data_IF_282873676967
#
_entry.id   IF_282873676967
#
_cell.length_a   1.000
_cell.length_b   1.000
_cell.length_c   1.000
_cell.angle_alpha   90.00
_cell.angle_beta   90.00
_cell.angle_gamma   90.00
#
_symmetry.space_group_name_H-M   'P 1'
#
loop_
_entity.id
_entity.type
_entity.pdbx_description
1 polymer ?
2 non-polymer ?
3 non-polymer ?
4 water ?
#
# COMPACT_ATOMS: atom_id res chain seq x y z
N UNK A 4 3.75 20.14 2.55
CA UNK A 4 2.43 20.61 2.83
C UNK A 4 1.41 19.62 3.34
N UNK A 5 1.33 18.43 2.77
CA UNK A 5 0.32 17.45 3.20
C UNK A 5 0.50 17.02 4.62
N UNK A 6 1.70 16.57 4.98
CA UNK A 6 1.97 16.09 6.33
C UNK A 6 1.99 17.22 7.33
N UNK A 7 2.44 18.41 6.96
CA UNK A 7 2.35 19.52 7.89
C UNK A 7 0.89 19.83 8.20
N UNK A 8 0.02 19.80 7.19
CA UNK A 8 -1.38 20.13 7.38
C UNK A 8 -2.13 19.05 8.16
N UNK A 9 -1.98 17.79 7.78
CA UNK A 9 -2.77 16.72 8.38
C UNK A 9 -2.12 16.10 9.58
N UNK A 10 -0.80 16.08 9.59
CA UNK A 10 -0.02 15.63 10.73
C UNK A 10 -0.30 14.18 11.12
N UNK A 11 -0.49 13.99 12.40
CA UNK A 11 -0.68 12.68 12.97
C UNK A 11 -1.97 12.04 12.54
N UNK A 12 -1.91 10.94 11.84
CA UNK A 12 -3.11 10.22 11.41
C UNK A 12 -3.55 9.26 12.51
N UNK A 13 -4.84 9.00 12.57
CA UNK A 13 -5.38 8.02 13.51
C UNK A 13 -6.69 7.49 12.93
N UNK A 14 -7.21 6.46 13.63
CA UNK A 14 -8.52 5.89 13.29
C UNK A 14 -9.55 6.36 14.30
N UNK A 15 -10.66 6.92 13.81
CA UNK A 15 -11.78 7.34 14.65
C UNK A 15 -13.03 6.80 14.03
N UNK A 16 -13.77 5.96 14.81
CA UNK A 16 -15.00 5.39 14.30
C UNK A 16 -14.84 4.70 12.98
N UNK A 17 -13.72 3.98 12.81
CA UNK A 17 -13.49 3.20 11.62
C UNK A 17 -12.98 3.98 10.42
N UNK A 18 -12.66 5.26 10.61
CA UNK A 18 -12.27 6.17 9.52
C UNK A 18 -10.86 6.69 9.77
N UNK A 19 -10.10 6.82 8.70
CA UNK A 19 -8.82 7.54 8.78
C UNK A 19 -9.10 9.02 8.91
N UNK A 20 -8.52 9.63 9.94
CA UNK A 20 -8.66 11.04 10.22
C UNK A 20 -7.29 11.66 10.49
N UNK A 21 -7.24 12.97 10.35
CA UNK A 21 -6.06 13.77 10.66
C UNK A 21 -6.03 14.17 12.13
N UNK A 22 -5.05 14.97 12.50
CA UNK A 22 -4.82 15.32 13.90
C UNK A 22 -5.87 16.26 14.45
N UNK A 23 -6.69 16.84 13.59
CA UNK A 23 -7.78 17.70 14.01
C UNK A 23 -9.08 16.92 13.91
N UNK A 24 -9.02 15.59 13.67
CA UNK A 24 -10.20 14.77 13.63
C UNK A 24 -10.97 14.81 12.34
N UNK A 25 -10.44 15.36 11.29
CA UNK A 25 -11.17 15.42 10.02
C UNK A 25 -10.83 14.22 9.15
N UNK A 26 -11.79 13.69 8.41
CA UNK A 26 -11.47 12.58 7.50
C UNK A 26 -10.42 13.01 6.50
N UNK A 27 -9.53 12.12 6.16
CA UNK A 27 -8.55 12.34 5.12
C UNK A 27 -8.46 11.08 4.25
N UNK A 28 -8.20 11.28 2.99
CA UNK A 28 -8.07 10.22 2.03
C UNK A 28 -6.70 10.34 1.36
N UNK A 29 -5.91 9.28 1.44
CA UNK A 29 -4.63 9.21 0.79
C UNK A 29 -4.79 8.51 -0.55
N UNK A 30 -4.09 9.03 -1.58
CA UNK A 30 -4.07 8.41 -2.89
C UNK A 30 -2.64 8.50 -3.42
N UNK A 31 -2.11 7.39 -3.87
CA UNK A 31 -0.74 7.39 -4.37
C UNK A 31 -0.38 6.12 -5.12
N UNK A 32 0.92 5.96 -5.26
CA UNK A 32 1.49 4.85 -6.01
C UNK A 32 2.26 3.92 -5.10
N UNK A 33 2.22 2.64 -5.47
CA UNK A 33 3.16 1.64 -4.97
C UNK A 33 4.30 1.43 -5.96
N UNK A 34 5.49 1.25 -5.42
CA UNK A 34 6.55 0.67 -6.21
C UNK A 34 6.12 -0.76 -6.61
N UNK A 35 6.84 -1.31 -7.61
CA UNK A 35 6.86 -2.77 -7.79
C UNK A 35 7.91 -3.31 -6.84
N UNK A 36 8.34 -4.55 -6.99
CA UNK A 36 9.30 -5.07 -6.01
C UNK A 36 10.61 -4.31 -6.05
N UNK A 37 11.08 -3.91 -4.86
CA UNK A 37 12.27 -3.09 -4.74
C UNK A 37 13.51 -3.85 -5.18
N UNK A 38 13.48 -5.17 -5.22
CA UNK A 38 14.60 -5.97 -5.67
C UNK A 38 14.70 -5.97 -7.18
N UNK A 39 13.69 -5.59 -7.91
CA UNK A 39 13.64 -5.58 -9.36
C UNK A 39 13.61 -4.19 -9.97
N UNK A 40 12.84 -3.27 -9.40
CA UNK A 40 12.50 -2.00 -9.99
C UNK A 40 12.75 -0.85 -9.01
N UNK A 41 13.80 -1.00 -8.19
CA UNK A 41 14.13 0.01 -7.21
C UNK A 41 14.63 1.34 -7.79
N UNK A 42 15.07 1.30 -9.07
CA UNK A 42 15.53 2.55 -9.66
C UNK A 42 14.43 3.59 -9.80
N UNK A 43 13.16 3.17 -9.79
CA UNK A 43 12.06 4.12 -9.87
C UNK A 43 11.70 4.74 -8.53
N UNK A 44 12.39 4.36 -7.47
CA UNK A 44 12.09 4.84 -6.13
C UNK A 44 13.25 5.74 -5.67
N UNK A 45 13.01 7.05 -5.73
CA UNK A 45 14.05 8.04 -5.37
C UNK A 45 13.36 9.36 -5.14
N UNK A 46 14.07 10.29 -4.49
CA UNK A 46 13.49 11.58 -4.22
C UNK A 46 12.95 12.25 -5.47
N UNK A 47 13.70 12.25 -6.58
CA UNK A 47 13.23 12.98 -7.76
C UNK A 47 11.97 12.39 -8.35
N UNK A 48 11.88 11.09 -8.46
CA UNK A 48 10.65 10.50 -9.02
C UNK A 48 9.48 10.72 -8.07
N UNK A 49 9.71 10.62 -6.76
CA UNK A 49 8.64 10.83 -5.79
C UNK A 49 8.18 12.28 -5.80
N UNK A 50 9.13 13.21 -5.99
CA UNK A 50 8.78 14.63 -6.08
C UNK A 50 7.93 14.89 -7.34
N UNK A 51 8.29 14.25 -8.45
CA UNK A 51 7.51 14.38 -9.68
C UNK A 51 6.12 13.82 -9.46
N UNK A 52 5.99 12.64 -8.83
CA UNK A 52 4.65 12.11 -8.54
C UNK A 52 3.88 13.08 -7.65
N UNK A 53 4.52 13.65 -6.63
CA UNK A 53 3.79 14.62 -5.78
C UNK A 53 3.32 15.82 -6.57
N UNK A 54 4.22 16.40 -7.36
CA UNK A 54 3.94 17.66 -8.02
C UNK A 54 3.12 17.54 -9.28
N UNK A 55 3.33 16.54 -10.08
CA UNK A 55 2.63 16.37 -11.35
C UNK A 55 1.41 15.48 -11.20
N UNK A 56 1.44 14.41 -10.40
CA UNK A 56 0.29 13.55 -10.24
C UNK A 56 -0.57 13.97 -9.05
N UNK A 57 -0.01 14.62 -8.05
CA UNK A 57 -0.75 14.97 -6.83
C UNK A 57 -0.72 13.86 -5.78
N UNK A 58 0.20 12.92 -5.80
CA UNK A 58 0.20 11.89 -4.78
C UNK A 58 0.39 12.52 -3.40
N UNK A 59 -0.18 11.85 -2.39
CA UNK A 59 0.05 12.22 -0.99
C UNK A 59 0.50 11.03 -0.14
N UNK A 60 0.79 9.90 -0.79
CA UNK A 60 1.32 8.72 -0.13
C UNK A 60 2.12 7.95 -1.19
N UNK A 61 3.19 7.29 -0.73
CA UNK A 61 3.99 6.40 -1.57
C UNK A 61 4.21 5.11 -0.82
N UNK A 62 4.03 3.98 -1.50
CA UNK A 62 4.19 2.66 -0.89
C UNK A 62 5.45 1.97 -1.41
N UNK A 63 6.32 1.59 -0.46
CA UNK A 63 7.58 0.89 -0.75
C UNK A 63 7.37 -0.58 -0.57
N UNK A 64 7.26 -1.31 -1.70
CA UNK A 64 6.91 -2.76 -1.68
C UNK A 64 8.17 -3.62 -1.58
N UNK A 65 8.53 -3.92 -0.33
CA UNK A 65 9.75 -4.70 -0.05
C UNK A 65 9.36 -6.17 -0.01
N UNK A 66 9.41 -6.85 -1.15
CA UNK A 66 9.23 -8.29 -1.16
C UNK A 66 10.16 -8.90 -0.12
N UNK A 67 9.67 -9.93 0.55
CA UNK A 67 10.42 -10.76 1.45
C UNK A 67 11.08 -11.92 0.70
N UNK A 68 10.30 -12.65 -0.09
CA UNK A 68 10.82 -13.72 -0.91
C UNK A 68 11.01 -13.20 -2.34
N UNK A 69 11.10 -14.11 -3.31
CA UNK A 69 11.28 -13.72 -4.72
C UNK A 69 12.53 -12.87 -4.92
N UNK A 70 13.60 -13.17 -4.20
CA UNK A 70 14.84 -12.41 -4.31
C UNK A 70 14.87 -11.13 -3.50
N UNK A 71 13.84 -10.96 -2.67
CA UNK A 71 13.72 -9.80 -1.78
C UNK A 71 14.52 -9.89 -0.51
N UNK A 72 14.02 -9.30 0.56
CA UNK A 72 14.73 -9.06 1.76
C UNK A 72 15.33 -10.29 2.40
N UNK A 73 14.62 -11.42 2.45
CA UNK A 73 15.18 -12.61 3.11
C UNK A 73 16.43 -13.10 2.35
N UNK A 74 16.43 -13.04 1.05
CA UNK A 74 17.57 -13.48 0.24
C UNK A 74 18.64 -12.45 0.20
N UNK A 75 18.31 -11.17 0.20
CA UNK A 75 19.29 -10.10 0.08
C UNK A 75 18.69 -8.92 0.83
N UNK A 76 19.12 -8.73 2.06
CA UNK A 76 18.51 -7.72 2.92
C UNK A 76 18.88 -6.31 2.59
N UNK A 77 19.80 -6.11 1.61
CA UNK A 77 20.18 -4.76 1.23
C UNK A 77 19.01 -3.91 0.77
N UNK A 78 17.93 -4.55 0.33
CA UNK A 78 16.77 -3.81 -0.09
C UNK A 78 16.13 -2.97 1.01
N UNK A 79 16.38 -3.31 2.29
CA UNK A 79 15.88 -2.44 3.36
C UNK A 79 16.40 -1.01 3.24
N UNK A 80 17.62 -0.85 2.67
CA UNK A 80 18.14 0.52 2.53
C UNK A 80 17.38 1.32 1.51
N UNK A 81 16.78 0.65 0.50
CA UNK A 81 15.91 1.35 -0.44
C UNK A 81 14.62 1.77 0.24
N UNK A 82 14.09 0.95 1.16
CA UNK A 82 12.93 1.38 1.95
C UNK A 82 13.30 2.66 2.71
N UNK A 83 14.46 2.67 3.36
CA UNK A 83 14.90 3.87 4.11
C UNK A 83 14.96 5.07 3.16
N UNK A 84 15.55 4.89 1.96
CA UNK A 84 15.59 6.00 1.00
C UNK A 84 14.19 6.55 0.72
N UNK A 85 13.22 5.64 0.51
CA UNK A 85 11.86 6.06 0.23
C UNK A 85 11.24 6.79 1.40
N UNK A 86 11.44 6.29 2.61
CA UNK A 86 10.88 6.96 3.79
C UNK A 86 11.46 8.36 3.95
N UNK A 87 12.77 8.45 3.79
CA UNK A 87 13.44 9.76 3.91
C UNK A 87 12.98 10.72 2.85
N UNK A 88 12.76 10.24 1.61
CA UNK A 88 12.20 11.09 0.56
C UNK A 88 10.80 11.57 0.92
N UNK A 89 9.96 10.68 1.46
CA UNK A 89 8.60 11.08 1.84
C UNK A 89 8.65 12.14 2.94
N UNK A 90 9.56 11.98 3.89
CA UNK A 90 9.73 13.00 4.95
C UNK A 90 10.12 14.33 4.32
N UNK A 91 11.11 14.31 3.42
CA UNK A 91 11.57 15.54 2.78
C UNK A 91 10.52 16.18 1.90
N UNK A 92 9.62 15.38 1.31
CA UNK A 92 8.58 15.85 0.43
C UNK A 92 7.28 16.16 1.16
N UNK A 93 7.22 15.84 2.45
CA UNK A 93 6.02 16.10 3.26
C UNK A 93 4.83 15.28 2.77
N UNK A 94 5.05 14.01 2.44
CA UNK A 94 3.98 13.09 2.11
C UNK A 94 4.07 11.87 3.02
N UNK A 95 2.99 11.06 3.04
CA UNK A 95 2.99 9.83 3.81
C UNK A 95 3.70 8.72 3.06
N UNK A 96 4.10 7.68 3.81
CA UNK A 96 4.86 6.57 3.24
C UNK A 96 4.43 5.28 3.89
N UNK A 97 4.19 4.27 3.08
CA UNK A 97 3.86 2.92 3.58
C UNK A 97 5.10 2.02 3.45
N UNK A 98 5.50 1.45 4.57
CA UNK A 98 6.58 0.45 4.63
C UNK A 98 5.91 -0.94 4.52
N UNK A 99 6.02 -1.57 3.37
CA UNK A 99 5.28 -2.81 3.08
C UNK A 99 6.19 -4.01 3.10
N UNK A 100 5.98 -4.87 4.12
CA UNK A 100 6.59 -6.18 4.26
C UNK A 100 5.79 -7.10 3.29
N UNK A 101 6.37 -7.24 2.09
CA UNK A 101 5.58 -7.67 0.95
C UNK A 101 5.65 -9.17 0.74
N UNK A 102 4.92 -9.89 1.61
CA UNK A 102 4.78 -11.33 1.49
C UNK A 102 3.88 -11.65 0.29
N UNK A 103 4.14 -12.81 -0.31
CA UNK A 103 3.32 -13.25 -1.45
C UNK A 103 3.48 -14.75 -1.60
N UNK A 104 4.59 -15.20 -2.22
CA UNK A 104 4.82 -16.64 -2.36
C UNK A 104 5.03 -17.30 -1.01
N UNK A 105 5.64 -16.57 -0.08
CA UNK A 105 5.73 -16.92 1.32
C UNK A 105 4.38 -16.53 1.94
N UNK A 106 3.42 -17.43 1.71
CA UNK A 106 1.99 -17.06 1.76
C UNK A 106 1.43 -16.94 3.16
N UNK A 107 2.13 -17.52 4.13
CA UNK A 107 1.77 -17.41 5.55
C UNK A 107 2.72 -16.40 6.17
N UNK A 108 2.22 -15.31 6.76
CA UNK A 108 3.13 -14.31 7.36
C UNK A 108 3.97 -14.89 8.47
N UNK A 109 3.57 -16.03 9.05
CA UNK A 109 4.37 -16.62 10.09
C UNK A 109 5.69 -17.21 9.60
N UNK A 110 5.85 -17.45 8.30
CA UNK A 110 7.07 -18.09 7.82
C UNK A 110 8.28 -17.26 8.21
N UNK A 111 8.22 -15.93 7.98
CA UNK A 111 9.35 -15.06 8.28
C UNK A 111 9.03 -14.10 9.43
N UNK A 112 8.25 -14.55 10.41
CA UNK A 112 7.83 -13.66 11.49
C UNK A 112 8.99 -13.16 12.31
N UNK A 113 10.03 -13.97 12.56
CA UNK A 113 11.15 -13.50 13.36
C UNK A 113 11.84 -12.33 12.66
N UNK A 114 12.06 -12.51 11.34
CA UNK A 114 12.68 -11.47 10.54
C UNK A 114 11.81 -10.23 10.48
N UNK A 115 10.48 -10.42 10.39
CA UNK A 115 9.55 -9.30 10.36
C UNK A 115 9.63 -8.47 11.64
N UNK A 116 9.67 -9.19 12.77
CA UNK A 116 9.75 -8.48 14.05
C UNK A 116 11.03 -7.64 14.12
N UNK A 117 12.14 -8.23 13.69
CA UNK A 117 13.41 -7.47 13.73
C UNK A 117 13.37 -6.30 12.78
N UNK A 118 12.83 -6.48 11.59
CA UNK A 118 12.74 -5.40 10.60
C UNK A 118 11.86 -4.27 11.10
N UNK A 119 10.67 -4.61 11.62
CA UNK A 119 9.80 -3.56 12.10
C UNK A 119 10.30 -2.91 13.38
N UNK A 120 11.05 -3.62 14.22
CA UNK A 120 11.74 -2.98 15.33
C UNK A 120 12.68 -1.89 14.80
N UNK A 121 13.50 -2.25 13.81
CA UNK A 121 14.45 -1.29 13.25
C UNK A 121 13.75 -0.10 12.65
N UNK A 122 12.74 -0.34 11.82
CA UNK A 122 12.07 0.76 11.12
C UNK A 122 11.35 1.69 12.08
N UNK A 123 10.68 1.11 13.08
CA UNK A 123 9.95 1.94 14.04
C UNK A 123 10.89 2.67 15.01
N UNK A 124 12.07 2.09 15.28
CA UNK A 124 13.06 2.82 16.07
C UNK A 124 13.57 4.01 15.25
N UNK A 125 13.85 3.81 13.97
CA UNK A 125 14.40 4.91 13.16
C UNK A 125 13.38 5.99 12.92
N UNK A 126 12.15 5.62 12.58
CA UNK A 126 11.20 6.55 12.02
C UNK A 126 9.97 6.76 12.87
N UNK A 127 9.90 6.16 14.05
CA UNK A 127 8.70 6.22 14.86
C UNK A 127 8.35 7.54 15.41
N UNK A 128 9.20 8.55 15.34
CA UNK A 128 8.85 9.90 15.77
C UNK A 128 8.58 10.84 14.60
N UNK A 129 8.21 10.27 13.43
CA UNK A 129 7.68 11.02 12.31
C UNK A 129 6.22 10.63 12.08
N UNK A 130 5.35 11.55 11.69
CA UNK A 130 3.95 11.20 11.43
C UNK A 130 3.74 10.60 10.03
N UNK A 131 4.80 10.58 9.22
CA UNK A 131 4.62 10.16 7.83
C UNK A 131 4.40 8.66 7.68
N UNK A 132 4.88 7.87 8.64
CA UNK A 132 5.04 6.43 8.44
C UNK A 132 3.73 5.69 8.73
N UNK A 133 3.49 4.73 7.83
CA UNK A 133 2.39 3.77 7.92
C UNK A 133 3.07 2.39 7.74
N UNK A 134 2.83 1.46 8.67
CA UNK A 134 3.47 0.16 8.60
C UNK A 134 2.49 -0.87 8.01
N UNK A 135 2.91 -1.57 6.98
CA UNK A 135 2.05 -2.62 6.36
C UNK A 135 2.77 -3.93 6.56
N UNK A 136 2.29 -4.71 7.59
CA UNK A 136 3.07 -5.81 8.14
C UNK A 136 2.98 -7.11 7.39
N UNK A 137 2.06 -7.27 6.45
CA UNK A 137 1.99 -8.53 5.66
C UNK A 137 1.09 -8.28 4.43
N UNK A 138 1.74 -7.92 3.30
CA UNK A 138 1.01 -7.56 2.09
C UNK A 138 -0.21 -8.45 1.79
N UNK A 139 0.03 -9.71 1.42
CA UNK A 139 -1.03 -10.59 0.92
C UNK A 139 -0.88 -12.00 1.44
N UNK A 140 -1.32 -12.25 2.70
CA UNK A 140 -1.56 -13.62 3.14
C UNK A 140 -2.42 -14.33 2.09
N UNK A 141 -2.15 -15.60 1.83
CA UNK A 141 -2.96 -16.34 0.87
C UNK A 141 -2.81 -17.85 1.14
N UNK A 142 -3.74 -18.59 0.53
CA UNK A 142 -3.80 -20.02 0.68
C UNK A 142 -4.93 -20.41 1.61
N UNK A 143 -5.55 -21.58 1.33
CA UNK A 143 -6.65 -22.06 2.19
C UNK A 143 -6.21 -22.37 3.59
N UNK A 144 -4.95 -22.65 3.83
CA UNK A 144 -4.43 -22.95 5.13
C UNK A 144 -3.90 -21.76 5.91
N UNK A 145 -4.16 -20.54 5.40
CA UNK A 145 -3.79 -19.31 6.08
C UNK A 145 -5.06 -18.54 6.36
N UNK A 146 -5.52 -18.58 7.60
CA UNK A 146 -6.76 -17.93 7.98
C UNK A 146 -6.47 -16.76 8.92
N UNK A 147 -7.46 -15.87 8.99
CA UNK A 147 -7.38 -14.75 9.91
C UNK A 147 -7.18 -15.21 11.34
N UNK A 148 -8.08 -16.07 11.84
CA UNK A 148 -8.01 -16.41 13.25
C UNK A 148 -6.84 -17.25 13.63
N UNK A 149 -6.38 -18.13 12.75
CA UNK A 149 -5.34 -19.10 13.07
C UNK A 149 -3.93 -18.63 12.77
N UNK A 150 -3.78 -17.84 11.71
CA UNK A 150 -2.47 -17.43 11.25
C UNK A 150 -2.25 -15.91 11.29
N UNK A 151 -3.16 -15.14 10.70
CA UNK A 151 -2.84 -13.73 10.45
C UNK A 151 -2.98 -12.88 11.72
N UNK A 152 -4.10 -13.04 12.41
CA UNK A 152 -4.31 -12.26 13.64
C UNK A 152 -3.23 -12.55 14.65
N UNK A 153 -2.85 -13.81 14.92
CA UNK A 153 -1.80 -14.04 15.90
C UNK A 153 -0.45 -13.50 15.43
N UNK A 154 -0.15 -13.55 14.14
CA UNK A 154 1.06 -12.91 13.61
C UNK A 154 1.07 -11.41 13.94
N UNK A 155 -0.08 -10.75 13.66
CA UNK A 155 -0.18 -9.32 13.93
C UNK A 155 0.01 -9.06 15.42
N UNK A 156 -0.49 -9.94 16.29
CA UNK A 156 -0.38 -9.77 17.73
C UNK A 156 1.00 -10.03 18.24
N UNK A 157 1.95 -10.53 17.43
CA UNK A 157 3.35 -10.57 17.73
C UNK A 157 4.11 -9.34 17.19
N UNK A 158 3.74 -8.88 15.98
CA UNK A 158 4.50 -7.79 15.34
C UNK A 158 4.05 -6.42 15.86
N UNK A 159 2.76 -6.23 16.05
CA UNK A 159 2.27 -4.91 16.51
C UNK A 159 2.91 -4.50 17.83
N UNK A 160 3.08 -5.37 18.85
CA UNK A 160 3.74 -4.93 20.07
C UNK A 160 5.15 -4.42 19.85
N UNK A 161 5.89 -5.04 18.94
CA UNK A 161 7.25 -4.63 18.60
C UNK A 161 7.21 -3.18 18.11
N UNK A 162 6.32 -2.89 17.15
CA UNK A 162 6.18 -1.53 16.65
C UNK A 162 5.76 -0.58 17.76
N UNK A 163 4.76 -0.96 18.53
CA UNK A 163 4.18 -0.07 19.52
C UNK A 163 5.13 0.27 20.64
N UNK A 164 6.14 -0.55 20.90
CA UNK A 164 7.14 -0.22 21.88
C UNK A 164 7.97 1.01 21.44
N UNK A 165 8.06 1.24 20.13
CA UNK A 165 8.78 2.38 19.58
C UNK A 165 7.93 3.48 19.04
N UNK A 166 6.68 3.20 18.67
CA UNK A 166 5.84 4.10 17.90
C UNK A 166 4.42 3.80 18.36
N UNK A 167 3.89 4.57 19.30
CA UNK A 167 2.65 4.15 19.99
C UNK A 167 1.41 4.24 19.16
N UNK A 168 1.41 4.94 18.05
CA UNK A 168 0.10 5.13 17.42
C UNK A 168 0.18 5.53 15.94
N UNK A 169 1.31 5.48 15.19
CA UNK A 169 1.16 5.57 13.72
C UNK A 169 0.35 4.37 13.21
N UNK A 170 -0.29 4.57 12.05
CA UNK A 170 -1.17 3.55 11.48
C UNK A 170 -0.40 2.29 11.13
N UNK A 171 -1.06 1.14 11.41
CA UNK A 171 -0.60 -0.17 10.99
C UNK A 171 -1.68 -0.78 10.11
N UNK A 172 -1.30 -1.20 8.90
CA UNK A 172 -2.19 -1.92 7.98
C UNK A 172 -1.86 -3.41 8.09
N UNK A 173 -2.89 -4.22 8.29
CA UNK A 173 -2.72 -5.67 8.45
C UNK A 173 -3.43 -6.37 7.28
N UNK A 174 -2.67 -7.22 6.60
CA UNK A 174 -3.22 -7.99 5.48
C UNK A 174 -4.30 -8.96 5.94
N UNK A 175 -5.13 -9.33 4.96
CA UNK A 175 -6.23 -10.25 5.22
C UNK A 175 -6.10 -11.48 4.33
N UNK A 176 -6.98 -12.48 4.60
CA UNK A 176 -6.83 -13.73 3.87
C UNK A 176 -7.19 -13.61 2.40
N UNK A 177 -6.81 -14.68 1.67
CA UNK A 177 -7.17 -14.77 0.26
C UNK A 177 -6.62 -13.56 -0.52
N UNK A 178 -5.33 -13.32 -0.38
CA UNK A 178 -4.65 -12.19 -1.05
C UNK A 178 -5.26 -10.86 -0.64
N UNK A 179 -5.46 -10.68 0.67
CA UNK A 179 -6.02 -9.44 1.20
C UNK A 179 -7.34 -9.09 0.58
N UNK A 180 -8.22 -10.10 0.46
CA UNK A 180 -9.60 -9.89 0.11
C UNK A 180 -10.58 -10.15 1.22
N UNK A 181 -10.21 -11.01 2.18
CA UNK A 181 -11.16 -11.51 3.18
C UNK A 181 -11.27 -10.56 4.38
N UNK A 182 -11.82 -9.39 4.10
CA UNK A 182 -12.07 -8.40 5.12
C UNK A 182 -13.26 -8.79 5.98
N UNK A 183 -14.17 -9.64 5.49
CA UNK A 183 -15.28 -10.07 6.33
C UNK A 183 -14.80 -10.76 7.59
N UNK A 184 -13.91 -11.75 7.46
CA UNK A 184 -13.48 -12.47 8.64
C UNK A 184 -12.70 -11.58 9.58
N UNK A 185 -11.84 -10.69 9.06
CA UNK A 185 -11.10 -9.78 9.93
C UNK A 185 -12.03 -8.85 10.69
N UNK A 186 -13.07 -8.34 9.98
CA UNK A 186 -13.97 -7.38 10.60
C UNK A 186 -14.81 -8.02 11.71
N UNK A 187 -15.03 -9.33 11.62
CA UNK A 187 -15.75 -10.05 12.66
C UNK A 187 -14.87 -10.47 13.82
N UNK A 188 -13.56 -10.22 13.76
CA UNK A 188 -12.62 -10.68 14.78
C UNK A 188 -11.44 -9.70 14.84
N UNK A 189 -11.76 -8.46 15.15
CA UNK A 189 -10.81 -7.37 15.02
C UNK A 189 -9.71 -7.42 16.06
N UNK A 190 -8.56 -6.85 15.68
CA UNK A 190 -7.46 -6.61 16.57
C UNK A 190 -7.81 -5.53 17.61
N UNK A 191 -7.09 -5.55 18.73
CA UNK A 191 -7.32 -4.59 19.77
C UNK A 191 -6.75 -3.19 19.48
N UNK A 192 -5.63 -3.09 18.76
CA UNK A 192 -5.01 -1.76 18.63
C UNK A 192 -5.95 -0.78 17.95
N UNK A 193 -6.08 0.45 18.47
CA UNK A 193 -7.06 1.38 17.93
C UNK A 193 -6.64 2.04 16.65
N UNK A 194 -5.38 1.92 16.23
CA UNK A 194 -4.89 2.57 15.02
C UNK A 194 -4.45 1.53 13.98
N UNK A 195 -5.23 0.48 13.88
CA UNK A 195 -5.09 -0.55 12.86
C UNK A 195 -6.10 -0.38 11.76
N UNK A 196 -5.68 -0.74 10.55
CA UNK A 196 -6.56 -0.86 9.41
C UNK A 196 -6.32 -2.23 8.78
N UNK A 197 -7.30 -2.72 8.06
CA UNK A 197 -7.18 -4.01 7.37
C UNK A 197 -7.02 -3.73 5.87
N UNK A 198 -6.10 -4.46 5.24
CA UNK A 198 -5.89 -4.29 3.82
C UNK A 198 -7.00 -4.97 3.03
N UNK A 199 -7.37 -4.27 1.94
CA UNK A 199 -8.23 -4.85 0.91
C UNK A 199 -7.58 -4.54 -0.43
N UNK A 200 -7.40 -5.56 -1.27
CA UNK A 200 -6.77 -5.40 -2.58
C UNK A 200 -7.73 -5.87 -3.65
N UNK A 201 -7.74 -5.16 -4.80
CA UNK A 201 -8.58 -5.57 -5.92
C UNK A 201 -7.85 -5.36 -7.24
N UNK A 202 -8.39 -6.03 -8.26
CA UNK A 202 -7.92 -5.88 -9.62
C UNK A 202 -9.14 -5.68 -10.50
N UNK A 203 -9.11 -4.67 -11.36
CA UNK A 203 -10.29 -4.30 -12.13
C UNK A 203 -10.69 -5.32 -13.18
N UNK A 204 -9.83 -6.27 -13.52
CA UNK A 204 -10.22 -7.36 -14.40
C UNK A 204 -11.19 -8.35 -13.78
N UNK A 205 -11.38 -8.28 -12.47
CA UNK A 205 -12.36 -9.12 -11.78
C UNK A 205 -13.64 -8.32 -11.59
N UNK A 206 -14.79 -8.92 -11.93
CA UNK A 206 -16.06 -8.24 -11.71
C UNK A 206 -16.24 -8.04 -10.19
N UNK A 207 -16.44 -6.80 -9.77
CA UNK A 207 -16.24 -6.43 -8.38
C UNK A 207 -17.45 -6.18 -7.53
N UNK A 208 -18.67 -6.46 -7.98
CA UNK A 208 -19.83 -6.00 -7.23
C UNK A 208 -19.95 -6.63 -5.85
N UNK A 209 -19.71 -7.94 -5.76
CA UNK A 209 -19.76 -8.56 -4.43
C UNK A 209 -18.62 -8.13 -3.55
N UNK A 210 -17.43 -7.93 -4.14
CA UNK A 210 -16.29 -7.47 -3.35
C UNK A 210 -16.55 -6.11 -2.74
N UNK A 211 -17.21 -5.19 -3.49
CA UNK A 211 -17.62 -3.92 -2.92
C UNK A 211 -18.57 -4.14 -1.76
N UNK A 212 -19.55 -5.05 -1.92
CA UNK A 212 -20.51 -5.30 -0.84
C UNK A 212 -19.80 -5.87 0.39
N UNK A 213 -18.74 -6.68 0.20
CA UNK A 213 -18.00 -7.23 1.33
C UNK A 213 -17.19 -6.14 2.04
N UNK A 214 -16.63 -5.21 1.27
CA UNK A 214 -15.96 -4.05 1.92
C UNK A 214 -16.98 -3.29 2.75
N UNK A 215 -18.17 -3.05 2.22
CA UNK A 215 -19.22 -2.39 2.99
C UNK A 215 -19.57 -3.15 4.26
N UNK A 216 -19.64 -4.48 4.19
CA UNK A 216 -19.91 -5.28 5.39
C UNK A 216 -18.84 -4.99 6.43
N UNK A 217 -17.57 -5.01 6.02
CA UNK A 217 -16.47 -4.79 6.96
C UNK A 217 -16.55 -3.41 7.60
N UNK A 218 -16.78 -2.40 6.77
CA UNK A 218 -16.92 -1.04 7.27
C UNK A 218 -18.07 -0.94 8.25
N UNK A 219 -19.15 -1.67 8.02
CA UNK A 219 -20.31 -1.68 8.92
C UNK A 219 -20.02 -2.31 10.25
N UNK A 220 -18.92 -3.08 10.40
CA UNK A 220 -18.50 -3.63 11.67
C UNK A 220 -17.55 -2.69 12.41
N UNK A 221 -17.31 -1.49 11.86
CA UNK A 221 -16.41 -0.54 12.49
C UNK A 221 -14.97 -0.77 12.14
N UNK A 222 -14.64 -1.71 11.23
CA UNK A 222 -13.29 -1.93 10.79
C UNK A 222 -12.88 -0.84 9.82
N UNK A 223 -11.64 -0.34 9.94
CA UNK A 223 -11.09 0.60 8.98
C UNK A 223 -10.37 -0.19 7.89
N UNK A 224 -10.51 0.25 6.63
CA UNK A 224 -9.97 -0.47 5.48
C UNK A 224 -9.07 0.47 4.70
N UNK A 225 -7.86 -0.02 4.36
CA UNK A 225 -6.95 0.74 3.47
C UNK A 225 -6.77 -0.12 2.23
N UNK A 226 -7.02 0.44 1.06
CA UNK A 226 -6.85 -0.31 -0.22
C UNK A 226 -5.39 -0.13 -0.62
N UNK A 227 -4.52 -0.89 0.08
CA UNK A 227 -3.09 -0.63 -0.03
C UNK A 227 -2.47 -1.10 -1.35
N UNK A 228 -3.23 -1.82 -2.14
CA UNK A 228 -2.77 -2.25 -3.48
C UNK A 228 -4.00 -2.50 -4.32
N UNK A 229 -4.01 -1.94 -5.53
CA UNK A 229 -5.03 -2.29 -6.49
C UNK A 229 -4.45 -2.09 -7.88
N UNK A 230 -4.99 -2.83 -8.87
CA UNK A 230 -4.57 -2.66 -10.23
C UNK A 230 -5.72 -2.48 -11.20
N UNK A 231 -5.38 -1.87 -12.34
CA UNK A 231 -6.31 -1.73 -13.45
C UNK A 231 -6.37 -3.00 -14.32
N UNK A 232 -5.52 -3.95 -14.08
CA UNK A 232 -5.37 -5.19 -14.83
C UNK A 232 -6.17 -6.32 -14.23
N UNK A 233 -5.95 -7.52 -14.79
CA UNK A 233 -6.38 -8.75 -14.15
C UNK A 233 -5.53 -9.02 -12.91
N UNK A 234 -5.91 -10.05 -12.14
CA UNK A 234 -5.28 -10.37 -10.88
C UNK A 234 -3.86 -10.85 -10.96
N UNK A 235 -3.42 -11.19 -12.18
CA UNK A 235 -2.01 -11.53 -12.40
C UNK A 235 -1.14 -10.31 -12.52
N UNK A 236 -1.73 -9.11 -12.60
CA UNK A 236 -0.99 -7.91 -12.89
C UNK A 236 -0.90 -7.61 -14.36
N UNK A 237 -1.41 -8.50 -15.21
CA UNK A 237 -1.35 -8.36 -16.64
C UNK A 237 -2.74 -8.61 -17.24
N UNK A 238 -2.78 -8.98 -18.48
CA UNK A 238 -3.93 -9.30 -19.26
C UNK A 238 -4.93 -8.22 -19.65
N UNK A 239 -4.51 -7.04 -19.93
CA UNK A 239 -5.56 -6.11 -20.32
C UNK A 239 -5.81 -5.12 -19.24
N UNK A 240 -6.27 -3.98 -19.64
CA UNK A 240 -6.64 -2.87 -18.76
C UNK A 240 -8.16 -2.77 -18.77
N UNK A 241 -8.73 -2.56 -17.61
CA UNK A 241 -10.18 -2.63 -17.37
C UNK A 241 -10.65 -1.33 -16.76
N UNK A 242 -10.62 -0.27 -17.53
CA UNK A 242 -10.88 1.05 -16.98
C UNK A 242 -12.29 1.30 -16.58
N UNK A 243 -13.27 0.64 -17.18
CA UNK A 243 -14.66 0.82 -16.76
C UNK A 243 -14.81 0.34 -15.31
N UNK A 244 -14.39 -0.86 -15.02
CA UNK A 244 -14.51 -1.38 -13.66
C UNK A 244 -13.59 -0.62 -12.73
N UNK A 245 -12.41 -0.19 -13.19
CA UNK A 245 -11.54 0.62 -12.33
C UNK A 245 -12.26 1.88 -11.88
N UNK A 246 -12.96 2.54 -12.82
CA UNK A 246 -13.67 3.76 -12.47
C UNK A 246 -14.76 3.49 -11.43
N UNK A 247 -15.48 2.36 -11.57
CA UNK A 247 -16.49 2.00 -10.56
C UNK A 247 -15.83 1.91 -9.20
N UNK A 248 -14.67 1.25 -9.10
CA UNK A 248 -13.95 1.15 -7.85
C UNK A 248 -13.48 2.52 -7.35
N UNK A 249 -12.97 3.37 -8.24
CA UNK A 249 -12.52 4.71 -7.84
C UNK A 249 -13.67 5.46 -7.18
N UNK A 250 -14.84 5.41 -7.80
CA UNK A 250 -16.00 6.14 -7.27
C UNK A 250 -16.44 5.54 -5.92
N UNK A 251 -16.45 4.22 -5.82
CA UNK A 251 -16.75 3.54 -4.57
C UNK A 251 -15.80 3.99 -3.46
N UNK A 252 -14.50 4.01 -3.75
CA UNK A 252 -13.54 4.40 -2.73
C UNK A 252 -13.75 5.84 -2.30
N UNK A 253 -14.07 6.73 -3.22
CA UNK A 253 -14.34 8.10 -2.83
C UNK A 253 -15.59 8.19 -1.95
N UNK A 254 -16.65 7.46 -2.30
CA UNK A 254 -17.87 7.49 -1.49
C UNK A 254 -17.63 6.96 -0.09
N UNK A 255 -16.74 5.95 0.07
CA UNK A 255 -16.47 5.31 1.35
C UNK A 255 -15.24 5.93 2.05
N UNK A 256 -14.66 7.01 1.49
CA UNK A 256 -13.44 7.58 2.07
C UNK A 256 -12.29 6.59 2.31
N UNK A 257 -12.06 5.77 1.27
CA UNK A 257 -11.01 4.79 1.36
C UNK A 257 -9.74 5.28 0.68
N UNK A 258 -8.67 5.20 1.44
CA UNK A 258 -7.33 5.51 0.92
C UNK A 258 -6.81 4.36 0.06
N UNK A 259 -5.88 4.71 -0.86
CA UNK A 259 -5.42 3.68 -1.80
C UNK A 259 -4.03 3.99 -2.35
N UNK A 260 -3.40 2.89 -2.79
CA UNK A 260 -2.14 2.95 -3.54
C UNK A 260 -2.29 1.99 -4.75
N UNK A 261 -1.96 2.53 -5.93
CA UNK A 261 -2.04 1.75 -7.17
C UNK A 261 -0.74 0.99 -7.45
N UNK A 262 -0.94 -0.24 -7.97
CA UNK A 262 0.12 -1.11 -8.39
C UNK A 262 0.25 -1.00 -9.92
N UNK A 263 1.39 -0.57 -10.46
CA UNK A 263 2.61 -0.22 -9.75
C UNK A 263 3.46 0.69 -10.64
N UNK A 264 4.45 1.32 -9.99
CA UNK A 264 5.35 2.26 -10.65
C UNK A 264 6.57 1.49 -11.20
N UNK A 265 6.41 1.02 -12.44
CA UNK A 265 7.47 0.32 -13.16
C UNK A 265 7.21 0.45 -14.64
N UNK A 266 8.22 0.13 -15.44
CA UNK A 266 8.11 0.05 -16.88
C UNK A 266 7.92 -1.40 -17.35
N UNK A 267 7.74 -2.34 -16.48
CA UNK A 267 7.54 -3.74 -16.86
C UNK A 267 6.47 -3.85 -17.90
N UNK A 268 6.61 -4.77 -18.85
CA UNK A 268 5.62 -4.97 -19.90
C UNK A 268 4.45 -5.81 -19.41
N UNK A 269 3.61 -5.19 -18.60
CA UNK A 269 2.39 -5.80 -18.09
C UNK A 269 1.39 -4.65 -17.97
N UNK A 270 0.10 -4.98 -18.09
CA UNK A 270 -0.89 -3.93 -18.15
C UNK A 270 -0.99 -3.08 -16.88
N UNK A 271 -0.73 -3.63 -15.70
CA UNK A 271 -0.83 -2.80 -14.51
C UNK A 271 0.30 -1.81 -14.36
N UNK A 272 1.40 -1.97 -15.08
CA UNK A 272 2.55 -1.08 -14.93
C UNK A 272 2.18 0.32 -15.37
N UNK A 273 2.55 1.36 -14.63
CA UNK A 273 2.18 2.71 -14.93
C UNK A 273 3.02 3.38 -16.03
N UNK A 274 4.21 2.84 -16.30
CA UNK A 274 5.16 3.55 -17.17
C UNK A 274 5.48 2.69 -18.40
N UNK A 275 5.86 3.41 -19.45
CA UNK A 275 6.31 2.76 -20.70
C UNK A 275 7.78 2.39 -20.57
N UNK A 276 8.31 1.67 -21.55
CA UNK A 276 9.71 1.25 -21.55
C UNK A 276 10.76 2.33 -21.40
N UNK A 277 10.62 3.50 -21.98
CA UNK A 277 11.39 4.67 -22.04
C UNK A 277 11.29 5.74 -20.96
N UNK A 278 10.45 5.44 -19.94
CA UNK A 278 10.26 6.39 -18.86
C UNK A 278 11.53 6.51 -17.99
N UNK A 279 11.83 7.77 -17.77
CA UNK A 279 13.04 8.05 -16.95
C UNK A 279 12.81 7.64 -15.51
N UNK A 280 13.73 6.97 -14.85
CA UNK A 280 13.51 6.56 -13.47
C UNK A 280 13.45 7.70 -12.47
N UNK A 281 13.84 8.88 -12.87
CA UNK A 281 13.80 10.07 -12.02
C UNK A 281 12.64 11.00 -12.30
N UNK A 282 11.66 10.58 -13.10
CA UNK A 282 10.45 11.36 -13.31
C UNK A 282 10.48 12.19 -14.57
N UNK A 283 9.54 13.15 -14.61
CA UNK A 283 9.43 14.07 -15.75
C UNK A 283 8.67 13.51 -16.93
N UNK A 284 7.88 12.46 -16.73
CA UNK A 284 7.27 11.73 -17.83
C UNK A 284 6.32 12.56 -18.68
N UNK A 285 6.48 12.39 -19.97
CA UNK A 285 5.55 12.91 -20.96
C UNK A 285 4.37 11.96 -21.03
N UNK A 286 3.31 12.36 -21.75
CA UNK A 286 2.12 11.55 -21.93
C UNK A 286 2.51 10.24 -22.58
N UNK A 287 3.43 10.24 -23.55
CA UNK A 287 3.80 9.06 -24.26
C UNK A 287 4.56 8.05 -23.43
N UNK A 288 5.13 8.50 -22.28
CA UNK A 288 5.88 7.64 -21.38
C UNK A 288 5.03 7.04 -20.28
N UNK A 289 3.76 7.38 -20.23
CA UNK A 289 2.82 6.74 -19.33
C UNK A 289 2.06 5.67 -20.10
N UNK A 290 1.79 4.53 -19.49
CA UNK A 290 0.99 3.49 -20.06
C UNK A 290 -0.46 3.88 -20.00
N UNK A 291 -1.36 3.09 -20.65
CA UNK A 291 -2.76 3.37 -20.46
C UNK A 291 -3.18 3.34 -18.98
N UNK A 292 -2.64 2.41 -18.22
CA UNK A 292 -2.91 2.37 -16.79
C UNK A 292 -2.40 3.63 -16.08
N UNK A 293 -1.15 3.99 -16.33
CA UNK A 293 -0.57 5.16 -15.67
C UNK A 293 -1.30 6.43 -15.99
N UNK A 294 -1.69 6.57 -17.27
CA UNK A 294 -2.43 7.77 -17.67
C UNK A 294 -3.73 7.92 -16.85
N UNK A 295 -4.45 6.80 -16.72
CA UNK A 295 -5.70 6.78 -15.96
C UNK A 295 -5.45 7.13 -14.48
N UNK A 296 -4.47 6.43 -13.87
CA UNK A 296 -4.23 6.66 -12.42
C UNK A 296 -3.81 8.10 -12.16
N UNK A 297 -2.91 8.62 -13.03
CA UNK A 297 -2.54 10.04 -12.88
C UNK A 297 -3.74 10.95 -12.94
N UNK A 298 -4.62 10.69 -13.93
CA UNK A 298 -5.84 11.51 -14.03
C UNK A 298 -6.66 11.44 -12.76
N UNK A 299 -6.83 10.22 -12.21
CA UNK A 299 -7.64 10.07 -11.01
C UNK A 299 -7.07 10.88 -9.86
N UNK A 300 -5.74 10.83 -9.68
CA UNK A 300 -5.17 11.57 -8.54
C UNK A 300 -5.19 13.07 -8.82
N UNK A 301 -4.95 13.51 -10.03
CA UNK A 301 -5.02 14.95 -10.35
C UNK A 301 -6.42 15.47 -10.14
N UNK A 302 -7.47 14.72 -10.49
CA UNK A 302 -8.86 15.14 -10.34
C UNK A 302 -9.20 15.30 -8.87
N UNK A 303 -8.58 14.50 -8.02
CA UNK A 303 -8.85 14.48 -6.60
C UNK A 303 -8.29 15.75 -6.00
#
# INVERSE_FOLDING_TARGET
>A
DNDSVVEEHGQLSISNGELVNERGEQVQLKGMSSHGLQWYGQFVNYESMKWLRDDWGINVFRAAMYTSSGGYIDDPSVKEKVKEAVEAAIDLDIYVIIDWHILSDNDPNIYKEEAKDFFDEMSELYGDYPNVIYEIANEPNGSDVTWGNQIKPYAEEVIPIIRNNDPNNIIIVGTGTWSQDVHHAADNQLADPNVMYAFHFYAGTHGQNLRDQVDYALDQGAAIFVSEWGTSAATGDGGVFLDEAQVWIDFMDERNLSWANWSLTHKDESSAALMPGANPTGGWTEAELSPSGTFVREKIRES
#
